data_IF_501007061936
#
_entry.id   IF_501007061936
#
_cell.length_a   1.000
_cell.length_b   1.000
_cell.length_c   1.000
_cell.angle_alpha   90.00
_cell.angle_beta   90.00
_cell.angle_gamma   90.00
#
_symmetry.space_group_name_H-M   'P 1'
#
loop_
_entity.id
_entity.type
_entity.pdbx_description
1 polymer ?
#
# COMPACT_ATOMS: atom_id res chain seq x y z
N UNK A 1 -7.32 -1.61 -7.44
CA UNK A 1 -7.82 -1.12 -5.88
C UNK A 1 -6.75 -1.56 -5.09
N UNK A 2 -6.60 -0.17 -4.13
CA UNK A 2 -5.71 -0.05 -3.06
C UNK A 2 -6.07 -0.55 -1.70
N UNK A 3 -5.65 -1.50 -0.93
CA UNK A 3 -6.01 -2.12 0.84
C UNK A 3 -7.24 -2.66 1.33
N UNK A 4 -7.53 -3.32 -0.10
CA UNK A 4 -8.76 -4.26 0.25
C UNK A 4 -8.47 -5.94 0.24
N UNK A 5 -9.21 -6.16 1.31
CA UNK A 5 -8.07 -7.41 1.48
C UNK A 5 -9.67 -8.29 0.43
N UNK A 6 -10.57 -7.81 0.17
CA UNK A 6 -11.71 -8.74 -0.55
C UNK A 6 -12.92 -7.45 -1.39
N UNK A 7 -13.44 -7.86 -2.45
CA UNK A 7 -14.74 -6.87 -2.80
C UNK A 7 -15.58 -6.80 -1.99
N UNK A 8 -16.01 -7.32 -0.90
CA UNK A 8 -16.87 -6.32 0.13
C UNK A 8 -16.79 -4.90 0.54
N UNK A 9 -15.07 -4.73 0.86
CA UNK A 9 -14.63 -3.41 1.00
C UNK A 9 -14.56 -2.74 0.19
N UNK A 10 -14.91 -2.53 -1.16
CA UNK A 10 -15.26 -1.79 -1.85
C UNK A 10 -16.73 -1.19 -1.97
N UNK A 11 -17.14 -1.94 -0.86
CA UNK A 11 -18.75 -0.69 -1.09
C UNK A 11 -19.19 -0.98 -2.46
N UNK A 12 -20.22 0.15 -2.32
CA UNK A 12 -21.03 0.33 -3.58
C UNK A 12 -20.36 0.59 -5.18
N UNK A 13 -18.88 0.90 -4.85
CA UNK A 13 -17.86 1.17 -5.77
C UNK A 13 -17.76 0.07 -6.47
N UNK A 14 -18.25 -1.09 -6.06
CA UNK A 14 -17.67 -2.57 -6.75
C UNK A 14 -18.01 -2.72 -7.94
N UNK A 15 -19.44 -1.53 -8.04
CA UNK A 15 -19.92 -2.31 -9.65
C UNK A 15 -18.61 -1.03 -10.64
N UNK A 16 -18.30 -0.47 -10.46
CA UNK A 16 -16.92 -0.11 -11.26
C UNK A 16 -15.97 -1.09 -11.29
N UNK A 17 -14.91 -2.00 -10.39
CA UNK A 17 -14.65 -2.81 -10.42
C UNK A 17 -14.64 -3.86 -11.41
N UNK A 18 -16.44 -4.54 -11.12
CA UNK A 18 -16.87 -5.63 -11.71
C UNK A 18 -17.36 -4.92 -13.48
N UNK A 19 -17.60 -3.75 -13.83
CA UNK A 19 -17.39 -3.57 -15.02
C UNK A 19 -15.96 -3.10 -15.64
N UNK A 20 -15.07 -3.42 -14.96
CA UNK A 20 -13.59 -2.95 -15.77
C UNK A 20 -13.30 -4.08 -16.35
N UNK A 21 -12.43 -3.86 -17.67
CA UNK A 21 -11.94 -4.91 -18.51
C UNK A 21 -10.81 -5.43 -17.93
N UNK A 22 -10.01 -4.80 -17.29
CA UNK A 22 -8.73 -5.57 -16.37
C UNK A 22 -8.87 -4.97 -15.17
N UNK A 23 -8.35 -5.78 -14.01
CA UNK A 23 -8.56 -5.35 -12.65
C UNK A 23 -7.07 -5.85 -12.49
N UNK A 24 -6.83 -4.84 -11.05
CA UNK A 24 -5.84 -4.86 -10.43
C UNK A 24 -5.70 -4.61 -8.58
N UNK A 25 -5.53 -5.68 -8.05
CA UNK A 25 -5.54 -5.47 -6.61
C UNK A 25 -4.11 -5.40 -5.78
N UNK A 26 -3.17 -3.70 -5.23
CA UNK A 26 -2.25 -4.16 -4.59
C UNK A 26 -3.02 -3.97 -3.13
N UNK A 27 -2.27 -4.75 -2.05
CA UNK A 27 -2.93 -4.92 -0.64
C UNK A 27 -1.47 -5.36 0.19
N UNK A 28 -1.64 -5.82 1.57
CA UNK A 28 -1.05 -6.44 2.15
C UNK A 28 -2.24 -7.05 3.34
N UNK A 29 -2.94 -7.02 3.01
CA UNK A 29 -3.67 -8.16 4.11
C UNK A 29 -3.95 -9.37 3.93
N UNK A 30 -3.69 -10.73 5.15
CA UNK A 30 -3.04 -12.00 4.97
C UNK A 30 -4.36 -12.55 4.26
N UNK A 31 -5.36 -11.76 4.61
CA UNK A 31 -6.82 -12.09 4.32
C UNK A 31 -7.12 -12.02 2.54
N UNK A 32 -6.44 -11.49 2.29
CA UNK A 32 -7.00 -11.09 0.70
C UNK A 32 -7.22 -12.19 -0.19
N UNK A 33 -8.15 -12.42 -0.45
CA UNK A 33 -9.17 -13.46 -1.36
C UNK A 33 -8.58 -13.60 -2.82
N UNK A 34 -7.90 -12.73 -3.20
CA UNK A 34 -7.45 -12.38 -4.31
C UNK A 34 -8.73 -12.21 -5.67
N UNK A 35 -9.07 -11.75 -5.37
CA UNK A 35 -9.98 -11.38 -6.25
C UNK A 35 -10.24 -10.50 -7.13
N UNK A 36 -9.19 -9.60 -7.56
CA UNK A 36 -9.02 -9.01 -9.06
C UNK A 36 -7.98 -10.17 -9.81
N UNK A 37 -8.09 -9.77 -11.58
CA UNK A 37 -7.57 -10.25 -12.48
C UNK A 37 -6.02 -10.80 -11.84
N UNK A 38 -5.44 -9.53 -11.68
CA UNK A 38 -4.07 -9.42 -11.03
C UNK A 38 -4.15 -8.82 -9.91
N UNK A 39 -3.19 -9.68 -8.61
CA UNK A 39 -2.94 -9.58 -7.34
C UNK A 39 -1.71 -9.26 -6.86
N UNK A 40 -1.15 -7.85 -6.11
CA UNK A 40 0.27 -8.05 -5.79
C UNK A 40 0.04 -7.45 -4.10
N UNK A 41 -0.09 -8.57 -3.38
CA UNK A 41 -0.18 -8.68 -2.33
C UNK A 41 0.73 -8.94 -1.20
N UNK A 42 1.58 -8.31 -0.33
CA UNK A 42 2.58 -8.64 0.66
C UNK A 42 2.39 -8.41 1.70
N UNK A 43 1.98 -9.90 2.53
CA UNK A 43 1.34 -9.41 4.00
C UNK A 43 2.03 -9.60 4.89
N UNK A 44 4.03 -9.37 4.91
CA UNK A 44 4.87 -8.52 5.52
C UNK A 44 5.02 -7.50 5.88
N UNK A 45 4.27 -6.75 4.87
CA UNK A 45 4.61 -5.00 4.62
C UNK A 45 3.20 -4.56 5.82
N UNK A 46 4.40 -3.43 6.31
CA UNK A 46 3.23 -3.07 7.60
C UNK A 46 1.85 -2.13 6.97
N UNK A 47 1.47 -1.87 5.45
CA UNK A 47 1.37 -0.98 5.21
C UNK A 47 0.88 -0.98 3.70
N UNK A 48 -0.47 -0.63 3.00
CA UNK A 48 -0.27 -0.43 1.35
C UNK A 48 0.72 0.37 0.82
N UNK A 49 0.50 1.61 1.72
CA UNK A 49 1.59 2.18 1.35
C UNK A 49 3.03 2.05 1.21
N UNK A 50 3.61 0.88 1.89
CA UNK A 50 4.47 0.19 1.94
C UNK A 50 4.96 -0.13 0.58
N UNK A 51 3.89 -1.50 0.23
CA UNK A 51 3.59 -2.03 -0.86
C UNK A 51 3.82 -0.76 -2.14
N UNK A 52 3.35 -0.32 -2.60
CA UNK A 52 3.52 1.29 -3.20
C UNK A 52 4.51 1.76 -3.49
N UNK A 53 5.36 1.75 -2.54
CA UNK A 53 6.80 2.07 -2.58
C UNK A 53 7.68 1.56 -3.22
N UNK A 54 7.59 0.11 -3.08
CA UNK A 54 8.31 -0.98 -3.67
C UNK A 54 8.10 -1.30 -5.21
N UNK A 55 6.97 -0.67 -5.75
CA UNK A 55 6.40 -1.10 -6.86
C UNK A 55 6.79 0.44 -8.02
N UNK A 56 7.16 1.54 -7.47
CA UNK A 56 7.24 2.94 -7.81
C UNK A 56 8.63 2.97 -7.76
N UNK A 57 9.18 3.78 -9.10
CA UNK A 57 10.13 4.17 -9.33
C UNK A 57 10.29 5.06 -8.52
N UNK A 58 11.11 5.27 -7.64
CA UNK A 58 11.97 6.27 -6.40
C UNK A 58 12.05 7.45 -7.13
N UNK A 59 12.68 8.04 -8.18
CA UNK A 59 13.09 8.90 -9.02
C UNK A 59 12.07 9.83 -9.41
N UNK A 60 10.90 8.70 -9.64
CA UNK A 60 9.37 9.28 -9.93
C UNK A 60 8.49 10.19 -8.70
N UNK A 61 8.50 9.68 -7.99
CA UNK A 61 8.38 10.00 -6.73
C UNK A 61 8.23 11.46 -6.27
N UNK A 62 6.74 12.43 -6.39
CA UNK A 62 7.13 13.74 -6.06
C UNK A 62 7.01 13.44 -4.35
N UNK A 63 6.98 14.83 -3.85
CA UNK A 63 7.12 15.30 -2.61
C UNK A 63 6.28 15.31 -2.01
N UNK A 64 4.75 15.08 -2.65
CA UNK A 64 3.18 15.48 -1.66
C UNK A 64 2.90 13.76 -1.70
N UNK A 65 3.44 13.02 -2.92
CA UNK A 65 3.37 11.41 -3.08
C UNK A 65 3.94 11.01 -1.91
N UNK A 66 5.52 11.39 -1.44
CA UNK A 66 6.35 11.16 -0.35
C UNK A 66 5.65 11.54 0.72
N UNK A 67 5.17 12.15 1.22
CA UNK A 67 4.38 12.83 2.67
C UNK A 67 3.10 11.74 2.30
N UNK A 68 2.29 11.52 1.47
CA UNK A 68 0.82 10.77 1.58
C UNK A 68 1.60 8.84 2.23
N UNK A 69 2.78 8.75 1.45
CA UNK A 69 3.00 7.44 1.84
C UNK A 69 3.92 7.24 2.65
N UNK A 70 4.81 7.96 3.60
CA UNK A 70 4.91 8.10 5.19
C UNK A 70 4.17 7.96 5.72
N UNK A 71 2.87 8.65 6.05
CA UNK A 71 1.73 9.26 6.57
C UNK A 71 1.16 7.61 6.74
N UNK A 72 0.97 7.26 5.50
CA UNK A 72 0.35 5.34 5.31
C UNK A 72 1.14 4.83 6.19
N UNK A 73 2.60 4.71 6.42
CA UNK A 73 3.34 3.53 7.02
C UNK A 73 3.03 3.77 8.54
N UNK A 74 3.38 5.52 8.98
CA UNK A 74 3.18 6.03 10.22
C UNK A 74 2.16 5.27 10.63
N UNK A 75 1.13 6.11 10.00
CA UNK A 75 -0.43 5.08 10.61
C UNK A 75 -0.61 3.93 10.88
N UNK A 76 -0.44 2.95 9.56
CA UNK A 76 -0.20 1.58 9.82
C UNK A 76 0.54 1.39 11.17
N UNK A 77 1.93 0.86 11.34
CA UNK A 77 2.43 0.86 12.29
C UNK A 77 2.64 1.24 13.42
N UNK A 78 1.94 2.30 13.93
CA UNK A 78 1.29 2.65 15.12
C UNK A 78 2.67 3.70 15.32
N UNK A 79 3.30 4.60 14.49
CA UNK A 79 4.59 4.83 14.73
C UNK A 79 5.72 4.36 14.90
N UNK A 80 5.61 3.06 14.09
CA UNK A 80 6.66 2.30 13.89
C UNK A 80 6.80 1.12 15.50
N UNK A 81 5.56 1.56 16.22
CA UNK A 81 5.85 0.24 17.69
C UNK A 81 5.02 -0.96 17.48
N UNK A 82 4.12 -1.06 16.26
CA UNK A 82 3.69 -2.31 15.75
C UNK A 82 4.44 -3.43 15.69
N UNK A 83 3.62 -4.94 15.66
CA UNK A 83 4.59 -5.89 15.10
C UNK A 83 4.72 -6.25 13.58
N UNK A 84 3.85 -5.70 12.96
CA UNK A 84 3.89 -5.10 11.51
C UNK A 84 5.06 -4.58 11.14
N UNK A 85 6.00 -3.52 12.02
CA UNK A 85 7.06 -2.82 11.56
C UNK A 85 8.18 -3.46 11.40
N UNK A 86 8.82 -3.86 10.03
CA UNK A 86 10.03 -4.93 9.58
C UNK A 86 11.21 -3.53 9.56
N UNK A 87 12.41 -4.50 9.82
CA UNK A 87 13.65 -3.69 9.46
C UNK A 87 13.17 -3.01 7.95
N UNK A 88 12.72 -3.69 6.91
CA UNK A 88 12.20 -2.86 5.55
C UNK A 88 11.49 -2.06 5.81
N UNK A 89 11.08 -1.68 6.61
CA UNK A 89 9.75 -0.59 7.20
C UNK A 89 10.31 0.27 7.52
N UNK A 90 11.26 0.21 8.40
CA UNK A 90 11.90 1.26 9.18
C UNK A 90 13.16 1.86 7.98
N UNK A 91 13.85 0.98 7.21
CA UNK A 91 15.05 2.16 6.17
C UNK A 91 13.90 2.74 4.78
N UNK A 92 12.75 2.77 4.79
CA UNK A 92 11.99 3.40 4.09
C UNK A 92 11.53 4.43 4.53
N UNK A 93 11.57 5.09 5.99
CA UNK A 93 11.10 6.68 6.41
C UNK A 93 12.34 7.66 6.07
N UNK A 94 14.08 7.04 5.98
CA UNK A 94 14.74 7.80 5.68
C UNK A 94 15.16 8.10 4.12
N UNK A 95 14.53 6.97 3.45
CA UNK A 95 14.23 7.50 2.31
C UNK A 95 13.49 8.45 2.03
N UNK A 96 11.53 8.67 2.17
CA UNK A 96 11.00 9.04 2.12
C UNK A 96 11.85 10.88 2.73
N UNK A 97 12.42 11.06 3.78
CA UNK A 97 12.78 11.87 4.68
C UNK A 97 13.80 12.69 3.35
N UNK A 98 14.56 11.98 2.33
CA UNK A 98 15.67 12.41 1.51
C UNK A 98 14.45 13.01 0.10
N UNK A 99 13.12 12.96 0.00
CA UNK A 99 12.21 13.15 -1.22
C UNK A 99 11.58 14.52 -0.64
N UNK A 100 11.30 14.15 0.95
CA UNK A 100 10.61 16.00 1.70
C UNK A 100 11.81 16.71 1.63
N UNK A 101 12.94 16.91 1.98
CA UNK A 101 13.96 17.99 1.75
C UNK A 101 14.39 18.46 0.48
#
# INVERSE_FOLDING_TARGET
TLDASDKERLGSYAVYFDSAAKTLCIDHHRTNTGFAEQNYIIPDASSCSEVLYTLLDEAKISREAAECLYTGIVHDTGVFKYNSTTRKTMEKPSLYAAHLS
#
